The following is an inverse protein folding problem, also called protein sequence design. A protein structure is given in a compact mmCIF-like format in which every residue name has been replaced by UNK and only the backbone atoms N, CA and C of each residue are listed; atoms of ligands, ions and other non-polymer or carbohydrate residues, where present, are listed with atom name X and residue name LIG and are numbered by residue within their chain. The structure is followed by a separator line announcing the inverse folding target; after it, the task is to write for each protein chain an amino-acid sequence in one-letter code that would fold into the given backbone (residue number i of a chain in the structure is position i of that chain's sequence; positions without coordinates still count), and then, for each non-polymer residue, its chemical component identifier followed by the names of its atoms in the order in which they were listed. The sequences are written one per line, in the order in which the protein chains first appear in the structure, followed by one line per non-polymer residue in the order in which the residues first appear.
data_IF_915795225736
#
_entry.id   IF_915795225736
#
_cell.length_a   1.000
_cell.length_b   1.000
_cell.length_c   1.000
_cell.angle_alpha   90.00
_cell.angle_beta   90.00
_cell.angle_gamma   90.00
#
_symmetry.space_group_name_H-M   'P 1'
#
loop_
_entity.id
_entity.type
_entity.pdbx_description
1 polymer ?
#
# COMPACT_ATOMS: atom_id res chain seq x y z
N UNK A 1 -2.51 -16.11 -6.69
CA UNK A 1 -2.89 -14.71 -6.33
C UNK A 1 -3.82 -14.56 -7.97
N UNK A 2 -3.77 -15.25 -8.93
CA UNK A 2 -4.75 -15.23 -9.90
C UNK A 2 -5.84 -15.26 -9.60
N UNK A 3 -6.58 -16.35 -9.08
CA UNK A 3 -7.78 -16.24 -8.30
C UNK A 3 -8.06 -14.93 -7.85
N UNK A 4 -7.36 -14.58 -6.77
CA UNK A 4 -7.63 -13.36 -5.93
C UNK A 4 -7.54 -12.06 -6.86
N UNK A 5 -6.96 -11.98 -8.02
CA UNK A 5 -7.15 -10.45 -9.27
C UNK A 5 -8.65 -11.05 -9.54
N UNK A 6 -9.36 -12.15 -10.12
CA UNK A 6 -10.10 -12.58 -10.31
C UNK A 6 -11.70 -12.06 -9.57
N UNK A 7 -11.58 -12.37 -8.55
CA UNK A 7 -12.58 -12.00 -6.96
C UNK A 7 -12.52 -10.88 -6.85
N UNK A 8 -11.64 -9.75 -7.08
CA UNK A 8 -11.41 -8.05 -6.75
C UNK A 8 -11.81 -7.02 -8.03
N UNK A 9 -12.32 -6.60 -8.19
CA UNK A 9 -12.17 -5.66 -9.34
C UNK A 9 -11.47 -4.47 -9.48
N UNK A 10 -11.05 -3.68 -8.33
CA UNK A 10 -10.02 -3.20 -8.15
C UNK A 10 -8.67 -3.94 -8.68
N UNK A 11 -8.08 -4.97 -8.36
CA UNK A 11 -7.51 -5.39 -8.67
C UNK A 11 -7.20 -5.73 -10.70
N UNK A 12 -7.99 -5.66 -11.13
CA UNK A 12 -8.36 -5.75 -12.35
C UNK A 12 -8.76 -4.19 -13.24
N UNK A 13 -8.28 -3.08 -12.43
CA UNK A 13 -8.56 -1.62 -12.52
C UNK A 13 -7.28 -1.19 -13.09
N UNK A 14 -7.62 -0.56 -14.26
CA UNK A 14 -6.81 0.58 -14.87
C UNK A 14 -7.24 1.78 -14.79
N UNK A 15 -6.84 2.77 -15.04
CA UNK A 15 -6.78 3.92 -14.84
C UNK A 15 -6.39 4.94 -16.04
N UNK A 16 -7.76 5.58 -16.59
CA UNK A 16 -7.67 6.40 -18.46
C UNK A 16 -7.43 7.55 -17.94
N UNK A 17 -6.89 8.62 -18.33
CA UNK A 17 -6.83 10.09 -18.40
C UNK A 17 -6.40 10.54 -19.31
N UNK A 18 -5.55 9.89 -20.07
CA UNK A 18 -4.92 10.65 -21.82
C UNK A 18 -6.62 10.95 -22.61
N UNK A 19 -6.45 12.24 -23.00
CA UNK A 19 -8.02 12.36 -24.03
C UNK A 19 -9.37 12.10 -23.18
N UNK A 20 -9.35 12.30 -21.95
CA UNK A 20 -10.58 12.79 -21.04
C UNK A 20 -10.58 13.67 -20.02
N UNK A 21 -11.98 14.41 -20.19
CA UNK A 21 -12.11 15.52 -19.35
C UNK A 21 -12.01 15.60 -17.55
N UNK A 22 -12.35 14.21 -17.43
CA UNK A 22 -11.92 13.58 -15.93
C UNK A 22 -11.07 11.97 -15.96
N UNK A 23 -10.51 11.90 -15.28
CA UNK A 23 -9.81 10.56 -14.98
C UNK A 23 -10.96 9.72 -14.64
N UNK A 24 -10.94 8.36 -15.80
CA UNK A 24 -11.57 7.10 -14.87
C UNK A 24 -11.11 5.87 -14.46
N UNK A 25 -11.60 5.20 -13.96
CA UNK A 25 -11.51 3.72 -13.44
C UNK A 25 -12.30 2.94 -14.50
N UNK A 26 -11.27 1.84 -14.91
CA UNK A 26 -11.96 1.37 -16.35
C UNK A 26 -11.60 -0.45 -15.84
N UNK A 27 -12.85 -1.23 -14.95
CA UNK A 27 -12.67 -2.66 -14.61
C UNK A 27 -12.29 -3.55 -15.89
N UNK A 28 -11.30 -4.15 -16.30
CA UNK A 28 -11.38 -5.30 -17.49
C UNK A 28 -12.34 -6.30 -16.82
N UNK A 29 -12.60 -6.90 -17.57
CA UNK A 29 -13.35 -8.19 -17.75
C UNK A 29 -12.09 -9.20 -16.99
N UNK A 30 -11.02 -9.94 -17.48
CA UNK A 30 -9.74 -10.43 -17.11
C UNK A 30 -8.70 -9.56 -16.99
N UNK A 31 -7.94 -9.43 -16.21
CA UNK A 31 -6.51 -9.03 -15.75
C UNK A 31 -5.98 -10.28 -15.82
N UNK A 32 -4.54 -10.96 -16.39
CA UNK A 32 -3.55 -11.86 -16.33
C UNK A 32 -2.40 -11.06 -15.45
N UNK A 33 -2.46 -12.20 -14.38
CA UNK A 33 -0.70 -11.75 -13.40
C UNK A 33 0.39 -11.90 -14.13
N UNK A 34 0.97 -10.90 -14.08
CA UNK A 34 2.61 -10.75 -14.65
C UNK A 34 3.15 -11.54 -13.22
N UNK A 35 3.99 -12.22 -13.67
CA UNK A 35 4.92 -12.83 -12.96
C UNK A 35 6.76 -13.07 -14.05
N UNK A 36 7.55 -12.27 -13.68
CA UNK A 36 8.65 -12.32 -14.20
C UNK A 36 9.95 -13.08 -13.68
N UNK A 37 10.29 -14.06 -13.86
CA UNK A 37 11.49 -15.03 -13.56
C UNK A 37 12.66 -14.46 -14.35
N UNK A 38 13.66 -13.88 -12.92
CA UNK A 38 15.06 -13.56 -13.13
C UNK A 38 16.07 -14.81 -13.16
N UNK A 39 17.10 -14.90 -13.80
CA UNK A 39 18.02 -15.94 -13.62
C UNK A 39 19.08 -14.61 -13.14
N UNK A 40 19.27 -14.76 -11.99
CA UNK A 40 20.68 -14.19 -11.45
C UNK A 40 21.83 -14.71 -11.05
N UNK A 41 22.87 -14.62 -10.77
CA UNK A 41 24.33 -15.05 -10.46
C UNK A 41 24.99 -14.63 -9.15
N UNK A 42 24.95 -15.44 -8.65
CA UNK A 42 24.96 -15.10 -6.90
C UNK A 42 26.65 -15.44 -6.98
N UNK A 43 27.55 -15.25 -8.18
CA UNK A 43 28.65 -14.43 -8.37
C UNK A 43 28.86 -13.15 -7.92
N UNK A 44 27.99 -12.60 -8.23
CA UNK A 44 27.55 -10.93 -8.30
C UNK A 44 27.33 -10.47 -7.21
N UNK A 45 27.06 -11.29 -6.44
CA UNK A 45 26.63 -10.97 -4.56
C UNK A 45 25.17 -11.36 -4.30
N UNK A 46 24.57 -11.34 -3.21
CA UNK A 46 23.77 -11.94 -2.70
C UNK A 46 22.63 -11.48 -3.80
N UNK A 47 21.92 -12.69 -3.95
CA UNK A 47 20.22 -13.05 -4.89
C UNK A 47 19.22 -12.08 -4.67
N UNK A 48 18.84 -11.52 -3.10
CA UNK A 48 18.07 -10.79 -2.72
C UNK A 48 18.51 -9.20 -2.99
N UNK A 49 20.17 -8.56 -2.60
CA UNK A 49 20.21 -7.38 -2.98
C UNK A 49 19.92 -7.21 -4.28
N UNK A 50 20.36 -8.11 -5.23
CA UNK A 50 20.38 -8.33 -6.93
C UNK A 50 18.93 -8.03 -7.35
N UNK A 51 17.76 -8.88 -6.86
CA UNK A 51 16.48 -8.85 -7.09
C UNK A 51 15.59 -7.45 -6.28
N UNK A 52 16.11 -6.96 -5.09
CA UNK A 52 15.36 -5.74 -4.64
C UNK A 52 15.84 -4.52 -5.26
N UNK A 53 17.00 -4.37 -5.83
CA UNK A 53 17.99 -3.58 -6.78
C UNK A 53 17.17 -3.72 -7.88
N UNK A 54 16.90 -4.65 -9.02
CA UNK A 54 16.46 -4.51 -10.12
C UNK A 54 14.93 -4.14 -10.04
N UNK A 55 14.37 -4.15 -8.86
CA UNK A 55 12.73 -3.93 -8.55
C UNK A 55 12.53 -2.68 -7.98
N UNK A 56 13.93 -2.21 -7.56
CA UNK A 56 13.35 -0.49 -7.31
C UNK A 56 12.14 0.06 -8.02
N UNK A 57 11.35 0.55 -6.87
CA UNK A 57 10.24 1.45 -7.48
C UNK A 57 10.57 2.47 -8.16
N UNK A 58 12.19 3.56 -7.37
CA UNK A 58 12.18 4.82 -8.41
C UNK A 58 12.84 4.32 -9.53
N UNK A 59 13.32 3.07 -9.97
CA UNK A 59 13.89 2.89 -11.21
C UNK A 59 12.43 2.77 -12.12
N UNK A 60 11.26 1.51 -11.59
CA UNK A 60 10.40 1.05 -12.11
C UNK A 60 9.20 1.28 -11.92
N UNK A 61 8.98 2.12 -12.96
CA UNK A 61 7.08 2.62 -12.63
C UNK A 61 6.17 1.90 -13.20
N UNK A 62 5.30 1.75 -12.50
CA UNK A 62 4.00 0.83 -12.79
C UNK A 62 3.09 1.89 -14.00
N UNK A 63 2.71 1.10 -14.90
CA UNK A 63 1.83 1.77 -15.71
C UNK A 63 0.85 1.89 -15.33
N UNK A 64 -0.33 2.71 -15.34
CA UNK A 64 -1.23 2.91 -14.23
C UNK A 64 -2.53 2.43 -15.75
N UNK A 65 -2.15 2.76 -16.55
CA UNK A 65 -2.97 2.51 -17.69
C UNK A 65 -2.73 0.73 -18.30
N UNK A 66 -2.73 0.20 -17.52
CA UNK A 66 -2.49 -1.33 -18.06
C UNK A 66 -2.52 -1.91 -16.42
N UNK A 67 -3.40 -3.06 -16.63
CA UNK A 67 -4.16 -3.79 -15.53
C UNK A 67 -3.66 -5.19 -15.50
N UNK A 68 -3.19 -6.06 -14.96
CA UNK A 68 -3.39 -5.75 -13.16
C UNK A 68 -2.13 -4.77 -12.95
N UNK A 69 -2.59 -3.45 -12.12
CA UNK A 69 -1.22 -3.08 -11.42
C UNK A 69 -0.48 -3.72 -10.05
N UNK A 70 -0.60 -5.21 -9.93
CA UNK A 70 0.12 -5.58 -8.95
C UNK A 70 0.98 -6.98 -9.98
N UNK A 71 1.89 -7.29 -9.64
CA UNK A 71 2.78 -7.97 -10.28
C UNK A 71 4.25 -8.74 -9.35
N UNK A 72 4.09 -10.42 -9.36
CA UNK A 72 5.75 -10.06 -8.99
C UNK A 72 7.11 -10.81 -9.82
N UNK A 73 8.28 -10.46 -9.48
CA UNK A 73 9.32 -10.75 -9.98
C UNK A 73 10.30 -11.43 -8.92
N UNK A 74 10.52 -12.36 -9.82
CA UNK A 74 10.72 -13.94 -9.12
C UNK A 74 12.47 -14.35 -9.57
N UNK A 75 13.32 -14.96 -8.32
CA UNK A 75 14.48 -15.45 -8.57
C UNK A 75 14.66 -16.25 -7.67
N UNK A 76 14.82 -17.68 -8.19
CA UNK A 76 15.73 -18.83 -7.71
C UNK A 76 16.70 -18.64 -6.92
N UNK A 77 17.53 -18.96 -5.32
CA UNK A 77 18.92 -18.82 -4.70
C UNK A 77 19.30 -19.79 -4.75
N UNK A 78 20.62 -19.76 -4.08
CA UNK A 78 21.80 -21.08 -4.14
C UNK A 78 20.75 -22.49 -3.81
N UNK A 79 20.23 -22.19 -2.49
CA UNK A 79 19.80 -22.94 -1.42
C UNK A 79 18.70 -23.79 -2.06
N UNK A 80 18.29 -23.25 -3.12
CA UNK A 80 16.97 -23.67 -4.40
C UNK A 80 15.26 -22.82 -3.64
N UNK A 81 15.53 -21.70 -2.79
CA UNK A 81 14.93 -21.36 -2.25
C UNK A 81 14.03 -19.83 -3.09
N UNK A 82 13.05 -19.76 -3.24
CA UNK A 82 12.47 -18.65 -4.29
C UNK A 82 12.64 -17.28 -3.09
N UNK A 83 13.03 -16.02 -3.85
CA UNK A 83 12.75 -14.91 -3.66
C UNK A 83 11.84 -14.58 -4.74
N UNK A 84 10.95 -14.00 -3.43
CA UNK A 84 9.54 -13.14 -4.62
C UNK A 84 9.67 -11.48 -4.60
N UNK A 85 9.48 -10.54 -4.61
CA UNK A 85 9.00 -9.46 -4.96
C UNK A 85 7.74 -8.89 -5.81
N UNK A 86 6.85 -8.66 -4.61
CA UNK A 86 5.78 -7.90 -5.13
C UNK A 86 5.39 -6.37 -5.78
N UNK A 87 5.29 -6.22 -6.68
CA UNK A 87 4.82 -4.63 -6.75
C UNK A 87 3.61 -4.30 -7.24
N UNK A 88 3.27 -3.71 -6.26
CA UNK A 88 1.97 -3.03 -6.34
C UNK A 88 1.67 -1.39 -5.99
N UNK A 89 0.77 -1.50 -7.06
CA UNK A 89 0.66 0.15 -7.37
C UNK A 89 0.02 0.67 -5.64
N UNK A 90 0.20 1.75 -4.82
CA UNK A 90 -0.98 2.35 -4.00
C UNK A 90 -2.26 2.50 -4.33
N UNK A 91 -2.45 2.90 -5.49
CA UNK A 91 -3.95 3.33 -5.90
C UNK A 91 -5.31 2.51 -5.69
N UNK A 92 -4.49 1.31 -5.72
CA UNK A 92 -5.15 0.06 -5.74
C UNK A 92 -5.52 -0.77 -4.56
N UNK A 93 -4.63 -0.21 -3.31
CA UNK A 93 -4.36 -1.13 -2.65
C UNK A 93 -3.84 0.03 -1.06
N UNK A 94 -4.25 -0.62 -0.03
CA UNK A 94 -3.14 -0.26 1.23
C UNK A 94 -2.97 -1.21 2.09
N UNK A 95 -2.36 -1.20 3.07
CA UNK A 95 -1.86 -2.52 4.36
C UNK A 95 -3.22 -2.90 4.61
N UNK A 96 -4.34 -2.72 5.26
CA UNK A 96 -5.50 -3.36 5.00
C UNK A 96 -5.75 -4.36 3.87
N UNK A 97 -5.69 -4.19 2.52
CA UNK A 97 -6.29 -4.14 1.40
C UNK A 97 -4.82 -5.79 1.63
N UNK A 98 -3.80 -5.37 1.48
CA UNK A 98 -2.42 -6.56 1.64
C UNK A 98 -3.11 -7.47 2.43
N UNK A 99 -3.31 -6.95 3.76
CA UNK A 99 -3.64 -8.22 4.88
C UNK A 99 -5.02 -9.27 4.23
N UNK A 100 -5.77 -8.47 3.24
CA UNK A 100 -7.41 -9.82 3.02
C UNK A 100 -6.69 -10.55 1.96
N UNK A 101 -5.86 -9.91 0.74
CA UNK A 101 -4.64 -10.49 -0.03
C UNK A 101 -4.37 -11.50 0.35
N UNK A 102 -3.15 -11.25 1.69
CA UNK A 102 -2.40 -12.70 1.89
C UNK A 102 -3.49 -13.56 2.53
N UNK A 103 -4.46 -13.11 3.32
CA UNK A 103 -5.38 -13.94 3.73
C UNK A 103 -6.15 -14.64 2.46
N UNK A 104 -6.55 -14.66 1.56
CA UNK A 104 -7.35 -15.42 0.31
C UNK A 104 -5.80 -16.21 -0.26
N UNK A 105 -4.91 -15.60 -0.64
CA UNK A 105 -4.06 -16.74 -1.06
C UNK A 105 -3.43 -17.44 -0.28
N UNK A 106 -3.57 -17.38 1.11
CA UNK A 106 -2.97 -18.46 2.09
C UNK A 106 -4.36 -19.55 2.02
N UNK A 107 -5.79 -19.36 1.79
CA UNK A 107 -7.01 -19.56 1.58
C UNK A 107 -6.58 -20.78 0.19
N UNK A 108 -6.42 -20.11 -0.61
CA UNK A 108 -5.97 -21.17 -2.49
C UNK A 108 -5.63 -21.89 -2.14
N UNK A 109 -3.75 -21.60 -1.35
CA UNK A 109 -3.08 -22.66 -1.25
C UNK A 109 -3.59 -23.90 0.00
N UNK A 110 -4.03 -23.69 0.36
CA UNK A 110 -4.77 -24.43 1.56
C UNK A 110 -6.18 -25.15 1.08
N UNK A 111 -6.69 -24.76 -0.08
CA UNK A 111 -7.54 -25.31 -0.73
C UNK A 111 -9.18 -25.15 0.36
N UNK A 112 -8.82 -24.10 1.42
CA UNK A 112 -10.00 -23.03 1.67
C UNK A 112 -10.88 -22.34 1.40
N UNK A 113 -10.92 -22.15 0.18
CA UNK A 113 -11.92 -21.15 -0.86
C UNK A 113 -13.15 -20.79 -0.17
N UNK A 114 -14.35 -22.03 -0.14
CA UNK A 114 -15.24 -22.05 0.52
C UNK A 114 -15.57 -21.44 1.56
N UNK A 115 -14.27 -20.87 2.47
CA UNK A 115 -14.42 -20.29 4.07
C UNK A 115 -14.16 -18.54 3.33
N UNK A 116 -14.19 -18.33 1.92
CA UNK A 116 -14.09 -16.67 1.93
C UNK A 116 -15.05 -16.37 1.72
N UNK A 117 -15.60 -15.00 2.17
CA UNK A 117 -16.81 -14.39 1.82
C UNK A 117 -16.86 -13.79 0.54
N UNK A 118 -17.87 -13.62 0.10
CA UNK A 118 -17.92 -12.88 -1.29
C UNK A 118 -16.96 -11.57 -1.29
N UNK A 119 -16.53 -11.02 -1.75
CA UNK A 119 -15.69 -9.59 -1.66
C UNK A 119 -16.67 -8.49 -2.30
N UNK A 120 -16.67 -7.64 -1.60
CA UNK A 120 -17.77 -6.06 -2.12
C UNK A 120 -16.80 -5.39 -3.12
N UNK A 121 -18.08 -4.91 -4.13
CA UNK A 121 -17.11 -4.22 -4.85
C UNK A 121 -16.93 -3.27 -4.73
N UNK A 122 -14.93 -2.50 -5.28
CA UNK A 122 -14.56 -1.50 -4.65
C UNK A 122 -15.32 -0.40 -5.07
N UNK A 123 -16.31 -0.70 -6.29
CA UNK A 123 -17.49 0.45 -6.88
C UNK A 123 -18.17 1.04 -5.91
N UNK A 124 -18.36 0.02 -4.62
CA UNK A 124 -19.95 0.33 -4.11
C UNK A 124 -18.88 1.51 -3.26
N UNK A 125 -18.10 1.24 -2.39
CA UNK A 125 -17.23 2.70 -1.89
C UNK A 125 -16.88 3.88 -2.92
N UNK A 126 -16.53 3.75 -3.73
CA UNK A 126 -16.71 5.29 -4.82
C UNK A 126 -18.24 5.71 -4.66
N UNK A 127 -19.11 4.84 -4.81
CA UNK A 127 -20.75 5.36 -4.83
C UNK A 127 -20.99 6.15 -3.78
N UNK A 128 -20.38 4.87 -2.13
CA UNK A 128 -20.36 5.73 -1.23
C UNK A 128 -19.94 6.93 -0.56
N UNK A 129 -19.00 7.00 -1.29
CA UNK A 129 -17.75 8.36 -1.37
C UNK A 129 -18.54 9.55 -2.40
N UNK A 130 -18.59 8.94 -3.30
CA UNK A 130 -19.57 10.29 -3.96
C UNK A 130 -21.01 10.83 -3.54
N UNK A 131 -22.02 9.88 -2.83
CA UNK A 131 -22.75 10.23 -2.05
C UNK A 131 -22.82 10.70 -0.99
N UNK A 132 -21.19 10.81 -0.43
CA UNK A 132 -21.89 11.64 0.96
C UNK A 132 -21.92 12.81 1.06
N UNK A 133 -21.15 13.62 2.31
CA UNK A 133 -21.24 15.16 2.38
C UNK A 133 -20.31 16.02 0.60
N UNK A 134 -21.06 17.13 0.12
CA UNK A 134 -20.34 17.71 -0.73
C UNK A 134 -18.92 18.14 -0.41
N UNK A 135 -18.05 18.53 -1.28
CA UNK A 135 -16.75 18.72 -0.83
C UNK A 135 -16.85 19.92 -0.29
N UNK A 136 -17.59 20.93 -0.19
CA UNK A 136 -17.79 22.45 0.56
C UNK A 136 -18.25 22.09 1.79
N UNK A 137 -18.91 20.54 2.33
CA UNK A 137 -18.69 20.48 3.84
C UNK A 137 -17.97 20.22 4.34
N UNK A 138 -17.31 18.90 3.49
CA UNK A 138 -15.77 18.86 4.05
C UNK A 138 -14.74 20.12 4.11
N UNK A 139 -14.61 21.02 3.68
CA UNK A 139 -14.03 22.31 3.66
C UNK A 139 -14.15 23.21 4.73
N UNK A 140 -15.75 23.15 4.80
CA UNK A 140 -16.06 24.04 6.41
C UNK A 140 -15.35 23.16 7.47
N UNK A 141 -15.61 22.04 7.44
CA UNK A 141 -15.09 21.32 8.52
C UNK A 141 -13.82 21.19 8.65
N UNK A 142 -12.27 21.33 7.75
CA UNK A 142 -11.07 21.42 8.18
C UNK A 142 -10.72 22.99 8.24
N UNK A 143 -11.65 23.56 7.57
CA UNK A 143 -11.53 25.42 7.66
C UNK A 143 -11.40 25.44 9.57
N UNK A 144 -12.61 25.04 10.14
CA UNK A 144 -12.85 25.35 11.39
C UNK A 144 -11.87 24.55 12.31
N UNK A 145 -11.62 23.59 12.19
CA UNK A 145 -10.54 22.35 12.87
C UNK A 145 -9.20 22.70 12.86
N UNK A 146 -9.06 23.88 11.45
CA UNK A 146 -7.30 24.48 11.59
C UNK A 146 -7.36 25.79 11.69
N UNK A 147 -8.55 26.55 11.83
CA UNK A 147 -8.36 27.99 12.20
C UNK A 147 -7.96 28.64 12.72
N UNK A 148 -7.08 28.06 13.64
CA UNK A 148 -5.78 28.56 14.60
C UNK A 148 -4.55 28.38 14.59
N UNK A 149 -4.16 27.86 13.33
CA UNK A 149 -3.14 27.18 13.35
C UNK A 149 -2.45 28.69 11.76
N UNK A 150 -1.56 29.28 12.51
CA UNK A 150 -1.28 30.28 11.57
C UNK A 150 0.07 30.52 10.80
N UNK A 151 1.24 29.11 11.36
CA UNK A 151 2.20 28.71 10.85
C UNK A 151 2.32 27.54 10.35
N UNK A 152 2.78 26.73 9.66
CA UNK A 152 3.05 25.58 9.69
C UNK A 152 3.98 24.81 10.11
N UNK A 153 3.63 23.67 10.45
CA UNK A 153 4.33 22.70 11.43
C UNK A 153 5.16 22.05 11.01
N UNK A 154 6.68 22.84 10.54
CA UNK A 154 7.31 22.02 9.96
C UNK A 154 8.45 21.05 10.71
N UNK A 155 8.36 20.21 10.10
CA UNK A 155 9.68 19.35 11.27
C UNK A 155 10.78 19.77 10.92
N UNK A 156 10.73 20.23 12.15
CA UNK A 156 12.95 20.73 12.73
C UNK A 156 12.77 22.15 11.23
N UNK A 157 11.73 22.55 10.93
CA UNK A 157 12.03 23.69 10.08
C UNK A 157 12.43 23.52 9.04
N UNK A 158 11.97 22.64 8.43
CA UNK A 158 12.52 22.20 6.70
C UNK A 158 11.18 22.46 6.19
N UNK A 159 11.27 23.46 5.10
CA UNK A 159 10.19 23.75 4.15
C UNK A 159 10.21 23.37 2.71
N UNK A 160 11.63 22.58 2.85
CA UNK A 160 12.14 22.17 1.05
C UNK A 160 11.66 20.63 1.14
N UNK A 161 10.40 20.70 0.75
CA UNK A 161 10.34 19.37 0.24
C UNK A 161 9.79 19.00 -1.04
N UNK A 162 10.40 19.88 -2.31
CA UNK A 162 9.92 20.22 -3.45
C UNK A 162 11.52 19.16 -4.37
N UNK A 163 12.03 18.55 -3.26
CA UNK A 163 12.72 17.35 -3.95
C UNK A 163 12.09 16.29 -4.62
N UNK A 164 12.61 15.86 -6.04
CA UNK A 164 11.54 14.99 -6.37
C UNK A 164 11.60 13.31 -5.85
N UNK A 165 11.94 13.65 -4.47
CA UNK A 165 11.60 12.19 -3.27
C UNK A 165 12.90 11.48 -3.22
N UNK A 166 13.79 11.89 -4.26
CA UNK A 166 14.35 10.62 -4.84
C UNK A 166 15.70 10.81 -3.49
N UNK A 167 16.12 11.43 -2.53
CA UNK A 167 16.59 11.21 -1.42
C UNK A 167 16.01 11.03 -0.09
N UNK A 168 14.86 10.05 0.05
CA UNK A 168 14.02 9.61 1.09
C UNK A 168 15.41 8.71 1.81
N UNK A 169 15.91 9.39 2.97
CA UNK A 169 16.75 8.13 4.01
C UNK A 169 15.69 7.93 4.80
N UNK A 170 15.76 6.33 5.06
CA UNK A 170 14.67 5.67 6.07
C UNK A 170 15.58 4.89 7.18
N UNK A 171 15.22 5.74 8.39
CA UNK A 171 15.74 4.97 9.55
C UNK A 171 14.95 4.29 10.37
N UNK A 172 14.99 2.79 10.66
CA UNK A 172 14.33 1.89 11.27
C UNK A 172 14.68 1.46 12.65
N UNK A 173 13.72 2.40 14.40
CA UNK A 173 14.11 1.64 15.51
C UNK A 173 13.02 0.83 15.97
N UNK A 174 13.59 -0.86 16.40
CA UNK A 174 12.76 -1.30 16.69
C UNK A 174 12.44 -1.11 18.39
N UNK A 175 11.17 -0.86 19.04
CA UNK A 175 10.88 -0.86 20.03
C UNK A 175 11.00 -2.42 20.75
N UNK A 176 12.01 -2.50 21.80
CA UNK A 176 11.88 -3.24 22.99
C UNK A 176 10.81 -3.70 23.71
N UNK A 177 10.22 -4.95 23.66
CA UNK A 177 9.12 -5.98 24.07
C UNK A 177 8.33 -5.35 24.92
N UNK A 178 9.25 -5.18 26.17
CA UNK A 178 8.99 -4.72 27.32
C UNK A 178 8.61 -3.35 27.26
N UNK A 179 8.56 -2.09 26.45
CA UNK A 179 8.20 -0.91 26.40
C UNK A 179 6.98 -1.16 25.81
N UNK A 180 6.56 -1.84 24.47
CA UNK A 180 5.67 -2.08 23.67
C UNK A 180 4.59 -2.19 24.55
N UNK A 181 5.04 -3.63 25.36
CA UNK A 181 3.67 -4.28 26.26
C UNK A 181 3.21 -3.31 27.77
N UNK A 182 4.55 -2.01 28.28
CA UNK A 182 3.91 -1.24 28.62
C UNK A 182 2.90 -0.01 28.39
N UNK A 183 3.27 0.70 26.90
CA UNK A 183 2.34 1.50 26.36
C UNK A 183 1.13 0.98 25.57
N UNK A 184 0.88 -0.46 25.55
CA UNK A 184 -0.32 -1.09 25.34
C UNK A 184 -1.32 -1.35 26.30
N UNK A 185 -1.09 -1.76 27.42
CA UNK A 185 -1.42 -1.47 29.22
C UNK A 185 -1.74 -0.21 29.24
N UNK A 186 -1.13 0.95 28.94
CA UNK A 186 -1.37 2.33 28.78
C UNK A 186 -2.21 2.42 28.04
N UNK A 187 -2.36 2.34 27.03
CA UNK A 187 -3.20 2.75 25.83
C UNK A 187 -4.39 2.27 26.09
N UNK A 188 -4.38 0.39 26.94
CA UNK A 188 -5.92 -0.26 27.01
C UNK A 188 -6.44 0.73 28.19
N UNK A 189 -5.48 0.85 29.63
CA UNK A 189 -6.18 1.65 30.57
C UNK A 189 -7.37 3.01 30.32
N UNK A 190 -6.45 4.08 29.27
CA UNK A 190 -7.27 5.00 28.92
C UNK A 190 -8.10 5.27 27.84
N UNK A 191 -8.34 3.92 27.51
CA UNK A 191 -9.70 3.79 26.22
C UNK A 191 -9.12 4.62 24.93
N UNK A 192 -7.72 4.01 24.61
CA UNK A 192 -7.52 5.48 23.48
C UNK A 192 -6.29 4.01 23.06
N UNK A 193 -6.39 4.52 21.39
CA UNK A 193 -5.37 3.78 20.48
C UNK A 193 -4.09 3.86 20.86
N UNK A 194 -2.97 2.63 20.76
CA UNK A 194 -1.55 2.80 20.77
C UNK A 194 -1.21 3.88 19.63
N UNK A 195 -1.69 3.82 18.41
CA UNK A 195 -1.47 5.30 17.83
C UNK A 195 -1.55 6.30 18.16
N UNK A 196 -2.84 6.92 18.98
CA UNK A 196 -2.64 7.63 20.01
C UNK A 196 -1.99 8.01 20.94
N UNK A 197 -1.18 7.50 21.52
CA UNK A 197 0.02 7.53 22.49
C UNK A 197 1.16 7.75 21.59
N UNK A 198 1.28 7.36 20.66
CA UNK A 198 2.90 7.36 19.51
C UNK A 198 2.85 8.57 18.87
N UNK A 199 1.46 9.39 18.57
CA UNK A 199 1.34 10.41 17.84
C UNK A 199 1.28 11.87 19.30
N UNK A 200 1.09 11.73 20.38
CA UNK A 200 1.44 12.20 21.46
C UNK A 200 2.63 12.74 21.54
N UNK A 201 3.31 11.45 21.88
CA UNK A 201 5.03 11.56 21.65
C UNK A 201 5.98 12.18 20.88
N UNK A 202 5.08 11.59 19.83
CA UNK A 202 5.81 12.86 18.10
C UNK A 202 5.69 13.71 18.75
N UNK A 203 4.37 14.36 19.03
CA UNK A 203 4.00 16.11 19.20
C UNK A 203 4.83 16.79 20.26
N UNK A 204 5.73 16.37 21.23
CA UNK A 204 6.47 16.95 22.27
C UNK A 204 7.57 17.31 21.43
#
# INVERSE_FOLDING_TARGET
MQKVIDRHDILRTAFMWEDLSTPAQVVLRRASLSVTELMLDSSDGSITDQIVKLTDPNQHRIDLAKAPLVGYTIAQDTDDRWIVVEAMHHIIGDNSAMAVMKNEIHAFFNCKEESLLEPQPFRNLISQVRSGPSPEVHRQFFTKMLHNIDTPALPYGLSDIHDDGVEVSKARLSLPKHLNDKLRGHAQRLGVSLASISHLAWAQ
#
